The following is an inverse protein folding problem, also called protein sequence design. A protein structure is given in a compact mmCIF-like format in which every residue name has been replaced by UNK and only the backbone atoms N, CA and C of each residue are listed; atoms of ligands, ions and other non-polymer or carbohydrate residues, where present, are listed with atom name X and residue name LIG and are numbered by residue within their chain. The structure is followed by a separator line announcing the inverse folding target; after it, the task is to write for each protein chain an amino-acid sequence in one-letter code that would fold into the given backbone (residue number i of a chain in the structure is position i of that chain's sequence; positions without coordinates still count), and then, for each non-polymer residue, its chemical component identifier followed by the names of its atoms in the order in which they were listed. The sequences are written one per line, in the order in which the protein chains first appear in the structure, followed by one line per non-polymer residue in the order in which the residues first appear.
data_IF_808070258016
#
_entry.id   IF_808070258016
#
_cell.length_a   1.000
_cell.length_b   1.000
_cell.length_c   1.000
_cell.angle_alpha   90.00
_cell.angle_beta   90.00
_cell.angle_gamma   90.00
#
_symmetry.space_group_name_H-M   'P 1'
#
loop_
_entity.id
_entity.type
_entity.pdbx_description
1 polymer ?
#
# COMPACT_ATOMS: atom_id res chain seq x y z
N UNK A 1 -6.54 26.71 -16.37
CA UNK A 1 -6.71 27.49 -15.31
C UNK A 1 -6.54 26.12 -14.35
N UNK A 2 -5.27 26.38 -13.21
CA UNK A 2 -4.90 24.67 -13.09
C UNK A 2 -5.89 25.08 -11.56
N UNK A 3 -7.43 24.16 -11.70
CA UNK A 3 -7.73 23.83 -10.12
C UNK A 3 -6.80 23.43 -9.73
N UNK A 4 -6.72 23.81 -8.52
CA UNK A 4 -5.49 23.73 -7.39
C UNK A 4 -6.11 22.65 -6.38
N UNK A 5 -6.10 21.33 -7.14
CA UNK A 5 -6.81 20.04 -6.59
C UNK A 5 -5.96 19.61 -5.32
N UNK A 6 -6.84 20.09 -4.13
CA UNK A 6 -6.49 20.01 -2.83
C UNK A 6 -5.71 18.92 -2.56
N UNK A 7 -4.86 18.78 -1.56
CA UNK A 7 -3.66 17.86 -0.91
C UNK A 7 -4.23 17.43 -0.59
N UNK A 8 -4.49 15.83 -0.20
CA UNK A 8 -5.45 15.20 0.60
C UNK A 8 -3.87 13.68 0.82
N UNK A 9 -4.70 13.46 2.15
CA UNK A 9 -3.45 11.77 2.36
C UNK A 9 -3.70 11.12 1.60
N UNK A 10 -5.25 10.87 0.65
CA UNK A 10 -5.27 9.48 0.02
C UNK A 10 -4.11 9.91 -1.81
N UNK A 11 -4.29 11.05 -1.81
CA UNK A 11 -3.24 11.45 -3.24
C UNK A 11 -1.79 11.27 -2.49
N UNK A 12 -1.73 11.51 -1.76
CA UNK A 12 -0.16 11.47 -0.83
C UNK A 12 0.31 9.63 -0.56
N UNK A 13 -0.59 8.92 -1.01
CA UNK A 13 -0.55 7.78 -0.67
C UNK A 13 -0.39 6.84 -2.12
N UNK A 14 -1.23 7.48 -3.16
CA UNK A 14 -1.46 7.31 -4.45
C UNK A 14 0.37 7.55 -5.02
N UNK A 15 0.15 8.79 -4.74
CA UNK A 15 1.63 9.32 -5.84
C UNK A 15 2.81 8.51 -4.81
N UNK A 16 3.21 8.48 -3.28
CA UNK A 16 4.09 7.54 -2.87
C UNK A 16 3.64 6.05 -3.66
N UNK A 17 2.99 5.08 -3.83
CA UNK A 17 2.56 4.19 -4.33
C UNK A 17 3.24 3.98 -5.67
N UNK A 18 2.95 5.08 -6.50
CA UNK A 18 3.82 5.15 -7.72
C UNK A 18 5.08 5.44 -7.89
N UNK A 19 5.75 6.25 -7.36
CA UNK A 19 6.57 6.18 -7.07
C UNK A 19 8.31 5.11 -6.29
N UNK A 20 7.21 4.37 -5.26
CA UNK A 20 7.66 3.08 -5.06
C UNK A 20 7.83 2.11 -6.06
N UNK A 21 6.63 1.91 -7.03
CA UNK A 21 7.08 1.61 -8.45
C UNK A 21 7.48 1.35 -9.05
N UNK A 22 8.29 3.10 -9.48
CA UNK A 22 9.03 3.14 -10.05
C UNK A 22 10.57 3.49 -9.77
N UNK A 23 10.90 3.81 -8.51
CA UNK A 23 12.03 3.60 -8.13
C UNK A 23 12.36 2.27 -6.67
N UNK A 24 11.64 1.64 -6.24
CA UNK A 24 11.57 0.80 -5.40
C UNK A 24 11.63 1.30 -4.11
N UNK A 25 11.62 0.41 -3.06
CA UNK A 25 11.99 1.08 -1.38
C UNK A 25 13.23 2.01 -1.34
N UNK A 26 14.21 1.69 -1.58
CA UNK A 26 15.50 2.11 -1.31
C UNK A 26 15.74 3.78 -1.69
N UNK A 27 15.39 3.58 -3.30
CA UNK A 27 15.90 4.64 -3.93
C UNK A 27 14.73 6.16 -3.76
N UNK A 28 13.00 5.69 -3.40
CA UNK A 28 12.35 6.65 -3.42
C UNK A 28 12.24 7.38 -1.87
N UNK A 29 12.40 8.93 -2.10
CA UNK A 29 11.89 9.38 -1.20
C UNK A 29 10.37 10.04 -1.13
N UNK A 30 10.67 11.32 -0.11
CA UNK A 30 9.37 11.91 -0.06
C UNK A 30 9.46 13.32 -0.38
N UNK A 31 10.74 13.58 -1.60
CA UNK A 31 10.79 14.68 -2.50
C UNK A 31 10.78 14.01 -3.82
N UNK A 32 11.00 13.07 -4.11
CA UNK A 32 9.53 12.70 -5.33
C UNK A 32 8.63 12.33 -5.80
N UNK A 33 7.88 12.07 -3.96
CA UNK A 33 6.40 12.19 -3.94
C UNK A 33 6.00 13.94 -4.21
N UNK A 34 6.28 14.45 -3.10
CA UNK A 34 6.27 16.15 -3.55
C UNK A 34 6.49 16.35 -4.86
N UNK A 35 7.48 15.64 -5.60
CA UNK A 35 7.96 16.82 -7.07
C UNK A 35 6.41 15.79 -7.96
N UNK A 36 6.42 14.53 -7.75
CA UNK A 36 5.08 13.71 -8.07
C UNK A 36 3.79 14.42 -8.08
N UNK A 37 3.51 15.78 -6.78
CA UNK A 37 2.70 15.92 -7.16
C UNK A 37 2.28 17.07 -7.07
N UNK A 38 3.58 18.15 -7.44
CA UNK A 38 3.81 19.83 -7.27
C UNK A 38 3.18 20.60 -6.37
N UNK A 39 3.91 19.76 -5.08
CA UNK A 39 3.79 20.58 -3.78
C UNK A 39 5.25 20.24 -3.44
N UNK A 40 5.61 21.42 -1.97
CA UNK A 40 6.33 21.28 -1.39
C UNK A 40 6.59 19.63 -0.53
N UNK A 41 7.85 19.47 -0.25
CA UNK A 41 7.84 18.19 1.07
C UNK A 41 7.08 18.38 2.25
N UNK A 42 7.35 20.05 2.79
CA UNK A 42 6.92 20.65 3.98
C UNK A 42 5.40 20.07 3.73
N UNK A 43 4.56 20.15 2.70
CA UNK A 43 3.15 20.05 2.82
C UNK A 43 3.13 18.40 2.47
N UNK A 44 3.77 17.43 2.50
CA UNK A 44 3.82 16.22 2.43
C UNK A 44 3.49 15.70 3.75
N UNK A 45 4.77 16.01 4.55
CA UNK A 45 4.91 16.33 5.99
C UNK A 45 3.78 16.56 6.89
N UNK A 46 3.24 17.83 6.82
CA UNK A 46 1.58 17.73 7.50
C UNK A 46 1.20 16.70 7.28
N UNK A 47 0.95 16.11 6.44
CA UNK A 47 -0.35 14.74 6.56
C UNK A 47 0.69 13.54 7.02
N UNK A 48 2.13 13.45 6.93
CA UNK A 48 2.68 12.35 7.41
C UNK A 48 4.08 12.97 7.96
N UNK A 49 4.22 13.16 9.25
CA UNK A 49 5.03 13.30 9.80
C UNK A 49 6.35 13.03 9.85
N UNK A 50 6.46 11.87 9.08
CA UNK A 50 7.86 11.45 8.92
C UNK A 50 7.74 10.25 7.89
N UNK A 51 8.91 9.60 6.92
CA UNK A 51 8.83 8.99 5.92
C UNK A 51 8.19 7.78 6.61
N UNK A 52 8.89 6.89 7.52
CA UNK A 52 8.82 6.15 8.35
C UNK A 52 6.84 5.63 8.27
N UNK A 53 5.92 6.96 8.50
CA UNK A 53 4.61 7.38 8.92
C UNK A 53 4.00 6.89 7.58
N UNK A 54 4.54 7.85 6.61
CA UNK A 54 4.47 7.07 4.76
C UNK A 54 4.29 5.82 4.68
N UNK A 55 5.57 5.25 4.79
CA UNK A 55 5.68 4.15 4.61
C UNK A 55 4.69 2.62 4.66
N UNK A 56 4.39 3.29 6.10
CA UNK A 56 3.39 2.13 7.39
C UNK A 56 2.14 2.74 6.84
N UNK A 57 1.70 3.92 6.14
CA UNK A 57 0.15 4.07 6.08
C UNK A 57 -0.15 3.29 4.30
N UNK A 58 1.32 3.67 3.56
CA UNK A 58 1.03 3.20 2.27
C UNK A 58 1.00 1.70 2.66
N UNK A 59 1.92 0.83 2.88
CA UNK A 59 1.59 -0.78 3.12
C UNK A 59 0.33 -0.59 3.62
N UNK A 60 -0.20 -0.19 4.53
CA UNK A 60 -1.33 -0.63 5.35
C UNK A 60 -2.40 -0.47 4.02
N UNK A 61 -2.39 0.73 3.16
CA UNK A 61 -3.71 1.01 2.45
C UNK A 61 -3.27 -0.78 1.92
N UNK A 62 -2.46 -0.78 1.06
CA UNK A 62 -1.76 -1.90 0.05
C UNK A 62 -2.36 -3.22 0.55
N UNK A 63 -2.17 -3.43 1.90
CA UNK A 63 -2.76 -4.63 2.64
C UNK A 63 -4.13 -4.76 2.57
N UNK A 64 -4.74 -3.58 3.18
CA UNK A 64 -6.22 -3.82 3.40
C UNK A 64 -6.78 -3.85 2.11
N UNK A 65 -6.62 -3.33 0.79
CA UNK A 65 -6.90 -3.77 -0.81
C UNK A 65 -6.95 -5.67 -0.64
N UNK A 66 -5.44 -5.61 -0.26
CA UNK A 66 -4.99 -7.18 -1.01
C UNK A 66 -6.22 -8.64 0.12
N UNK A 67 -6.41 -7.86 1.52
CA UNK A 67 -7.64 -8.41 2.30
C UNK A 67 -8.97 -8.75 1.97
N UNK A 68 -9.24 -7.18 1.55
CA UNK A 68 -10.86 -6.93 1.44
C UNK A 68 -11.67 -8.12 0.92
N UNK A 69 -10.97 -8.80 -0.36
CA UNK A 69 -11.32 -9.86 -0.90
C UNK A 69 -12.16 -11.57 0.11
N UNK A 70 -10.71 -11.39 0.91
CA UNK A 70 -10.59 -12.75 2.13
C UNK A 70 -11.72 -12.08 2.73
N UNK A 71 -11.86 -11.08 3.54
CA UNK A 71 -12.64 -9.85 4.51
C UNK A 71 -14.21 -10.26 4.42
N UNK A 72 -14.52 -10.27 3.04
CA UNK A 72 -15.64 -10.79 2.37
C UNK A 72 -16.40 -12.19 2.41
N UNK A 73 -15.20 -12.86 1.62
CA UNK A 73 -15.47 -14.79 1.78
C UNK A 73 -15.73 -14.95 3.38
N UNK A 74 -14.66 -14.38 3.95
CA UNK A 74 -14.79 -14.77 5.66
C UNK A 74 -16.21 -14.16 6.16
N UNK A 75 -16.95 -13.82 6.11
CA UNK A 75 -17.70 -13.11 6.36
C UNK A 75 -19.62 -13.39 5.50
N UNK A 76 -19.17 -14.05 4.34
CA UNK A 76 -20.33 -14.44 3.72
C UNK A 76 -21.34 -15.87 4.12
N UNK A 77 -21.90 -15.85 3.26
CA UNK A 77 -23.06 -16.68 3.97
C UNK A 77 -22.74 -18.49 3.39
N UNK A 78 -23.45 -19.54 3.72
CA UNK A 78 -23.19 -20.78 3.58
C UNK A 78 -21.90 -21.55 4.53
N UNK A 79 -21.86 -22.61 4.26
CA UNK A 79 -20.48 -24.16 4.65
C UNK A 79 -19.48 -23.35 5.16
N UNK A 80 -19.23 -23.73 6.22
CA UNK A 80 -17.75 -23.26 6.83
C UNK A 80 -16.55 -23.77 6.05
N UNK A 81 -16.36 -25.08 5.39
CA UNK A 81 -15.44 -26.04 4.71
C UNK A 81 -15.58 -25.50 3.14
N UNK A 82 -16.23 -24.94 2.70
CA UNK A 82 -16.63 -24.12 1.23
C UNK A 82 -16.12 -23.06 1.35
N UNK A 83 -16.49 -21.82 2.36
CA UNK A 83 -16.55 -20.85 2.38
C UNK A 83 -14.60 -20.78 2.38
N UNK A 84 -13.65 -21.90 3.39
CA UNK A 84 -12.87 -21.51 3.36
C UNK A 84 -11.76 -22.36 2.51
N UNK A 85 -11.86 -23.64 1.22
CA UNK A 85 -11.92 -23.59 0.27
C UNK A 85 -11.55 -22.27 -0.79
N UNK A 86 -12.60 -21.35 -0.99
CA UNK A 86 -12.77 -20.16 -1.94
C UNK A 86 -11.96 -19.48 -0.96
N UNK A 87 -11.78 -18.70 -0.07
CA UNK A 87 -10.94 -18.24 0.64
C UNK A 87 -9.04 -18.45 0.48
N UNK A 88 -9.23 -19.89 0.73
CA UNK A 88 -7.52 -20.54 0.40
C UNK A 88 -7.01 -20.26 -1.37
N UNK A 89 -8.14 -20.91 -1.75
CA UNK A 89 -7.79 -20.25 -3.32
C UNK A 89 -7.81 -18.64 -3.69
N UNK A 90 -8.46 -18.11 -3.17
CA UNK A 90 -8.26 -16.41 -3.47
C UNK A 90 -7.08 -16.07 -2.85
N UNK A 91 -6.62 -16.37 -1.64
CA UNK A 91 -5.57 -15.92 -0.53
C UNK A 91 -4.27 -16.36 -1.89
N UNK A 92 -4.28 -17.87 -2.43
CA UNK A 92 -3.21 -17.83 -3.11
C UNK A 92 -3.27 -16.74 -4.51
N UNK A 93 -3.86 -17.02 -5.36
CA UNK A 93 -4.52 -16.11 -5.82
C UNK A 93 -4.42 -14.61 -5.80
N UNK A 94 -4.34 -13.83 -4.99
CA UNK A 94 -4.04 -12.93 -4.42
C UNK A 94 -2.21 -12.60 -4.84
N UNK A 95 -1.62 -13.53 -3.48
CA UNK A 95 -0.73 -13.67 -3.37
C UNK A 95 0.48 -13.75 -4.55
N UNK A 96 -0.40 -14.89 -5.56
CA UNK A 96 0.88 -14.93 -6.75
C UNK A 96 0.54 -13.98 -7.53
N UNK A 97 -1.06 -12.97 -7.80
CA UNK A 97 -0.85 -11.94 -8.60
C UNK A 97 0.08 -10.74 -7.90
N UNK A 98 -0.08 -10.59 -6.54
CA UNK A 98 0.86 -9.34 -6.04
C UNK A 98 2.59 -9.73 -6.32
N UNK A 99 2.72 -11.05 -6.38
CA UNK A 99 4.36 -11.34 -6.55
C UNK A 99 4.54 -10.86 -7.93
N UNK A 100 3.97 -11.31 -9.04
CA UNK A 100 4.31 -10.80 -10.44
C UNK A 100 3.96 -9.56 -11.01
N UNK A 101 2.83 -8.67 -10.52
CA UNK A 101 2.20 -7.40 -11.03
C UNK A 101 2.39 -6.37 -9.70
N UNK A 102 3.06 -6.87 -8.62
CA UNK A 102 3.17 -5.14 -7.90
C UNK A 102 4.42 -5.58 -6.98
N UNK A 103 5.86 -6.05 -7.66
CA UNK A 103 6.97 -7.02 -6.68
C UNK A 103 7.71 -6.12 -6.05
N UNK A 104 7.55 -4.60 -6.39
CA UNK A 104 8.27 -3.51 -5.13
C UNK A 104 7.36 -3.19 -4.06
N UNK A 105 6.07 -3.11 -4.55
CA UNK A 105 4.83 -2.94 -3.23
C UNK A 105 5.50 -4.22 -2.68
N UNK A 106 5.25 -5.57 -2.92
CA UNK A 106 5.27 -6.38 -2.13
C UNK A 106 6.64 -6.37 -1.34
N UNK A 107 7.79 -6.24 -1.80
CA UNK A 107 9.00 -6.01 -1.46
C UNK A 107 9.26 -5.13 -0.19
N UNK A 108 8.57 -3.67 -0.48
CA UNK A 108 7.92 -3.15 0.48
C UNK A 108 7.54 -3.30 1.89
N UNK A 109 6.50 -4.32 1.52
CA UNK A 109 5.64 -4.91 2.70
C UNK A 109 6.39 -5.14 3.48
N UNK A 110 7.21 -6.75 2.57
CA UNK A 110 7.81 -7.52 3.81
C UNK A 110 8.73 -6.97 4.30
N UNK A 111 9.70 -5.84 3.79
CA UNK A 111 11.10 -4.93 4.66
C UNK A 111 10.07 -4.41 5.69
N UNK A 112 8.79 -4.02 5.83
CA UNK A 112 8.03 -3.37 7.12
C UNK A 112 7.65 -4.92 7.63
N UNK A 113 7.65 -5.58 7.47
CA UNK A 113 6.57 -6.63 8.39
C UNK A 113 7.81 -7.51 8.57
N UNK A 114 8.88 -7.01 8.43
CA UNK A 114 10.55 -8.32 8.89
C UNK A 114 11.00 -6.65 10.08
N UNK A 115 10.86 -5.91 9.82
CA UNK A 115 11.25 -4.76 10.84
C UNK A 115 10.52 -4.80 12.19
N UNK A 116 9.30 -4.80 11.98
CA UNK A 116 8.59 -4.88 13.23
C UNK A 116 8.47 -6.41 13.85
N UNK A 117 9.01 -7.38 13.21
CA UNK A 117 9.62 -8.27 14.24
C UNK A 117 11.04 -8.20 15.26
N UNK A 118 11.30 -7.00 14.67
CA UNK A 118 12.73 -6.48 15.88
C UNK A 118 12.61 -6.18 16.64
N UNK A 119 11.22 -5.69 17.38
CA UNK A 119 11.08 -4.32 18.33
C UNK A 119 10.62 -5.52 19.09
#
# INVERSE_FOLDING_TARGET
MNEAVVLTPERILEATEDVLRRYGLTKATVVDVARALDVSHGSVYRHFPSKASLRDAVAKRWLDRANEPLCKLAAGDGPAPERLEKWLRTAFSIKQKKVCDDPEMFATYLALAQGAREV
#
